data_IF_445682669506
#
_entry.id   IF_445682669506
#
_cell.length_a   1.000
_cell.length_b   1.000
_cell.length_c   1.000
_cell.angle_alpha   90.00
_cell.angle_beta   90.00
_cell.angle_gamma   90.00
#
_symmetry.space_group_name_H-M   'P 1'
#
loop_
_entity.id
_entity.type
_entity.pdbx_description
1 polymer ?
#
# COMPACT_ATOMS: atom_id res chain seq x y z
N UNK A 1 18.33 -22.14 -7.96
CA UNK A 1 18.06 -22.07 -8.76
C UNK A 1 17.19 -21.25 -9.48
N UNK A 2 16.82 -19.93 -9.73
CA UNK A 2 15.34 -19.86 -10.08
C UNK A 2 15.61 -20.21 -11.55
N UNK A 3 14.45 -20.73 -12.21
CA UNK A 3 13.57 -21.46 -13.49
C UNK A 3 13.65 -20.06 -14.38
N UNK A 4 14.16 -19.27 -15.32
CA UNK A 4 14.05 -18.31 -15.99
C UNK A 4 13.07 -18.60 -17.15
N UNK A 5 11.81 -17.90 -16.92
CA UNK A 5 10.49 -18.36 -17.91
C UNK A 5 11.10 -17.41 -19.91
N UNK A 6 12.24 -17.01 -19.43
CA UNK A 6 12.73 -16.11 -20.86
C UNK A 6 14.02 -14.85 -20.25
N UNK A 7 14.76 -15.36 -21.80
CA UNK A 7 15.97 -14.95 -21.30
C UNK A 7 15.98 -13.62 -22.60
N UNK A 8 16.54 -12.38 -22.63
CA UNK A 8 17.10 -11.64 -23.35
C UNK A 8 18.28 -11.30 -23.04
N UNK A 9 18.98 -11.49 -24.61
CA UNK A 9 20.61 -10.89 -24.70
C UNK A 9 21.09 -9.92 -25.84
N UNK A 10 21.69 -8.96 -25.01
CA UNK A 10 21.88 -7.30 -25.73
C UNK A 10 23.72 -7.54 -25.62
N UNK A 11 24.18 -6.62 -26.93
CA UNK A 11 25.37 -6.45 -27.12
C UNK A 11 26.07 -5.30 -26.04
N UNK A 12 25.43 -4.60 -25.56
CA UNK A 12 25.41 -3.44 -24.66
C UNK A 12 25.02 -3.30 -23.36
N UNK A 13 25.67 -3.06 -22.44
CA UNK A 13 25.02 -3.33 -20.82
C UNK A 13 24.14 -2.51 -20.72
N UNK A 14 24.67 -1.39 -21.19
CA UNK A 14 23.58 0.11 -21.58
C UNK A 14 22.17 -0.18 -21.77
N UNK A 15 21.80 -1.52 -22.79
CA UNK A 15 20.32 -1.60 -23.60
C UNK A 15 20.21 -2.52 -22.28
N UNK A 16 20.69 -3.45 -21.87
CA UNK A 16 20.51 -4.47 -20.51
C UNK A 16 19.71 -3.87 -19.71
N UNK A 17 20.33 -2.92 -19.32
CA UNK A 17 20.21 -1.74 -18.12
C UNK A 17 18.31 -1.23 -18.49
N UNK A 18 18.25 -0.49 -19.86
CA UNK A 18 16.98 0.28 -20.33
C UNK A 18 16.04 -0.80 -20.51
N UNK A 19 16.30 -2.34 -21.15
CA UNK A 19 15.29 -3.53 -21.16
C UNK A 19 14.55 -3.81 -19.65
N UNK A 20 15.61 -3.67 -18.93
CA UNK A 20 15.35 -3.95 -16.88
C UNK A 20 14.50 -2.85 -16.63
N UNK A 21 14.47 -1.64 -16.67
CA UNK A 21 13.80 -0.90 -16.07
C UNK A 21 12.77 -0.93 -16.90
N UNK A 22 12.89 -0.93 -17.93
CA UNK A 22 11.47 -1.05 -18.91
C UNK A 22 10.47 -2.31 -18.54
N UNK A 23 11.04 -3.55 -17.85
CA UNK A 23 10.28 -4.54 -17.85
C UNK A 23 9.49 -4.37 -16.33
N UNK A 24 10.73 -3.24 -15.48
CA UNK A 24 10.17 -3.22 -14.34
C UNK A 24 8.82 -2.15 -14.12
N UNK A 25 8.77 -1.31 -14.95
CA UNK A 25 7.75 -0.68 -15.58
C UNK A 25 6.16 -0.91 -15.97
N UNK A 26 6.57 -2.09 -16.84
CA UNK A 26 5.61 -2.83 -17.29
C UNK A 26 5.05 -3.48 -16.14
N UNK A 27 6.11 -4.10 -15.43
CA UNK A 27 5.38 -5.14 -14.50
C UNK A 27 4.55 -4.14 -13.20
N UNK A 28 5.21 -2.92 -13.04
CA UNK A 28 4.12 -2.33 -11.89
C UNK A 28 2.91 -1.41 -12.42
N UNK A 29 2.90 -1.76 -13.86
CA UNK A 29 1.77 -0.94 -14.45
C UNK A 29 0.83 -2.42 -14.77
N UNK A 30 1.03 -3.41 -14.32
CA UNK A 30 0.48 -4.36 -14.51
C UNK A 30 0.49 -5.72 -15.72
N UNK A 31 1.23 -5.09 -16.47
CA UNK A 31 1.46 -6.14 -17.80
C UNK A 31 1.78 -7.45 -17.55
N UNK A 32 2.82 -7.85 -17.22
CA UNK A 32 3.20 -9.16 -16.62
C UNK A 32 3.63 -9.29 -14.95
N UNK A 33 3.77 -11.01 -14.47
CA UNK A 33 4.16 -11.02 -13.35
C UNK A 33 5.52 -11.23 -13.38
N UNK A 34 6.34 -11.75 -14.56
CA UNK A 34 7.50 -11.58 -14.25
C UNK A 34 8.16 -11.00 -13.65
N UNK A 35 9.72 -11.80 -13.14
CA UNK A 35 10.90 -10.54 -12.24
C UNK A 35 11.99 -10.64 -13.09
N UNK A 36 12.11 -9.10 -13.58
CA UNK A 36 13.05 -9.14 -14.39
C UNK A 36 14.32 -9.20 -13.52
N UNK A 37 15.15 -10.00 -14.06
CA UNK A 37 16.87 -10.41 -13.55
C UNK A 37 17.99 -9.86 -14.42
N UNK A 38 19.05 -9.41 -14.19
CA UNK A 38 20.51 -10.00 -14.40
C UNK A 38 21.29 -10.57 -14.51
N UNK A 39 21.96 -11.16 -15.07
CA UNK A 39 23.42 -12.01 -15.01
C UNK A 39 24.67 -11.24 -15.08
N UNK A 40 24.70 -9.96 -14.89
CA UNK A 40 25.69 -9.36 -15.05
C UNK A 40 25.86 -8.29 -13.46
N UNK A 41 27.32 -8.37 -13.08
CA UNK A 41 27.38 -7.25 -12.34
C UNK A 41 26.90 -5.82 -12.43
N UNK A 42 25.82 -5.31 -12.56
CA UNK A 42 25.38 -4.29 -12.45
C UNK A 42 26.23 -3.11 -11.65
N UNK A 43 26.84 -1.85 -11.89
CA UNK A 43 27.16 -0.52 -10.99
C UNK A 43 25.39 -0.90 -10.08
N UNK A 44 25.48 -1.26 -9.34
CA UNK A 44 24.25 -1.36 -8.54
C UNK A 44 23.42 0.27 -8.24
N UNK A 45 24.55 1.12 -7.95
CA UNK A 45 24.01 2.77 -7.98
C UNK A 45 23.02 2.78 -9.33
N UNK A 46 23.42 2.73 -10.30
CA UNK A 46 22.04 3.70 -11.71
C UNK A 46 21.09 2.75 -11.90
N UNK A 47 21.17 1.33 -12.01
CA UNK A 47 19.92 0.76 -12.11
C UNK A 47 19.28 0.59 -10.74
N UNK A 48 19.53 0.72 -9.22
CA UNK A 48 18.91 0.81 -8.13
C UNK A 48 18.35 2.11 -8.24
N UNK A 49 18.52 3.49 -8.43
CA UNK A 49 18.33 4.59 -8.50
C UNK A 49 17.07 4.64 -9.33
N UNK A 50 17.28 4.29 -10.70
CA UNK A 50 16.28 4.05 -11.73
C UNK A 50 15.37 3.12 -11.50
N UNK A 51 14.92 1.76 -10.76
CA UNK A 51 14.34 1.09 -10.06
C UNK A 51 13.22 2.22 -8.60
N UNK A 52 14.77 2.73 -7.76
CA UNK A 52 14.26 3.38 -7.09
C UNK A 52 12.58 4.30 -7.47
N UNK A 53 13.44 5.11 -8.30
CA UNK A 53 12.33 5.92 -8.90
C UNK A 53 11.17 5.91 -9.50
N UNK A 54 11.11 4.64 -10.56
CA UNK A 54 10.07 3.70 -10.58
C UNK A 54 8.95 3.53 -9.54
N UNK A 55 9.37 2.94 -8.20
CA UNK A 55 9.15 2.01 -7.33
C UNK A 55 8.48 3.56 -6.97
N UNK A 56 8.82 4.77 -6.55
CA UNK A 56 8.61 6.12 -5.64
C UNK A 56 7.18 6.49 -6.80
N UNK A 57 7.16 7.25 -7.89
CA UNK A 57 6.50 7.18 -8.55
C UNK A 57 5.22 6.37 -8.85
N UNK A 58 5.20 5.19 -8.69
CA UNK A 58 3.97 4.09 -8.20
C UNK A 58 3.42 4.23 -7.40
N UNK A 59 4.04 4.38 -6.22
CA UNK A 59 3.54 4.58 -4.80
C UNK A 59 2.33 5.63 -4.96
N UNK A 60 3.31 6.58 -5.24
CA UNK A 60 2.10 8.06 -5.91
C UNK A 60 1.13 7.60 -6.40
N UNK A 61 1.19 7.07 -7.58
CA UNK A 61 0.28 6.70 -8.36
C UNK A 61 -0.98 6.08 -7.86
N UNK A 62 -0.34 5.07 -6.96
CA UNK A 62 -0.93 4.00 -5.98
C UNK A 62 -2.04 5.03 -4.58
N UNK A 63 -1.26 6.45 -4.07
CA UNK A 63 -1.72 6.86 -3.10
C UNK A 63 -3.06 7.53 -4.04
N UNK A 64 -2.75 7.96 -5.08
CA UNK A 64 -3.61 8.59 -5.86
C UNK A 64 -4.63 8.18 -6.70
N UNK A 65 -4.89 6.96 -6.68
CA UNK A 65 -5.51 6.06 -7.54
C UNK A 65 -7.09 6.02 -6.77
N UNK A 66 -7.90 5.22 -7.91
CA UNK A 66 -9.06 5.12 -8.00
C UNK A 66 -10.09 4.26 -6.85
N UNK A 67 -8.99 3.85 -6.14
CA UNK A 67 -9.56 2.57 -5.05
C UNK A 67 -9.66 3.85 -3.71
N UNK A 68 -8.37 4.72 -3.57
CA UNK A 68 -8.87 5.81 -2.68
C UNK A 68 -9.99 6.91 -2.83
N UNK A 69 -9.79 7.28 -4.00
CA UNK A 69 -10.78 8.30 -4.41
C UNK A 69 -12.34 7.42 -4.11
N UNK A 70 -12.27 6.26 -4.18
CA UNK A 70 -13.84 5.61 -4.25
C UNK A 70 -13.95 5.72 -2.85
N UNK A 71 -13.37 5.40 -1.65
CA UNK A 71 -12.95 5.41 -0.20
C UNK A 71 -13.53 7.07 0.02
N UNK A 72 -12.89 7.96 -0.54
CA UNK A 72 -13.18 9.19 0.03
C UNK A 72 -14.91 10.01 -0.69
N UNK A 73 -14.95 9.22 -2.34
CA UNK A 73 -16.49 9.61 -2.32
C UNK A 73 -17.59 9.02 -1.50
N UNK A 74 -17.25 7.92 -0.74
CA UNK A 74 -18.21 6.59 0.06
C UNK A 74 -17.93 7.83 1.31
N UNK A 75 -16.85 8.24 1.89
CA UNK A 75 -16.99 9.30 2.98
C UNK A 75 -18.13 10.29 2.98
N UNK A 76 -17.41 11.13 1.78
CA UNK A 76 -18.30 12.37 1.40
C UNK A 76 -20.12 12.17 1.48
N UNK A 77 -19.94 11.39 0.77
CA UNK A 77 -21.67 10.14 0.39
C UNK A 77 -22.48 10.27 2.32
N UNK A 78 -21.23 9.46 3.08
CA UNK A 78 -21.49 9.28 4.81
C UNK A 78 -22.03 10.38 5.07
N UNK A 79 -20.89 11.38 4.66
CA UNK A 79 -21.23 12.74 5.80
C UNK A 79 -22.57 13.39 5.33
N UNK A 80 -22.85 13.26 3.88
CA UNK A 80 -23.91 14.15 3.44
C UNK A 80 -24.88 13.44 4.05
N UNK A 81 -25.07 12.15 4.60
CA UNK A 81 -26.55 11.46 4.86
C UNK A 81 -26.61 11.90 6.16
N UNK A 82 -25.22 11.84 7.23
CA UNK A 82 -25.62 12.14 8.00
C UNK A 82 -26.17 13.80 8.84
N UNK A 83 -25.88 14.66 8.11
CA UNK A 83 -25.92 16.09 7.94
C UNK A 83 -27.33 16.29 7.47
N UNK A 84 -28.03 15.60 6.61
CA UNK A 84 -29.62 15.52 6.07
C UNK A 84 -29.82 15.07 7.16
N UNK A 85 -30.29 13.90 8.43
CA UNK A 85 -30.61 13.52 9.43
C UNK A 85 -30.18 14.78 10.62
N UNK A 86 -28.92 15.39 10.76
CA UNK A 86 -28.97 16.52 11.20
C UNK A 86 -29.65 17.85 11.28
N UNK A 87 -30.20 18.41 9.82
CA UNK A 87 -31.29 18.64 9.34
C UNK A 87 -32.59 18.67 9.78
N UNK A 88 -33.27 17.47 9.45
CA UNK A 88 -34.14 17.00 9.60
C UNK A 88 -34.92 16.96 10.85
N UNK A 89 -33.83 16.41 12.13
CA UNK A 89 -34.61 16.73 13.05
C UNK A 89 -34.80 18.47 13.96
N UNK A 90 -34.64 19.23 13.38
CA UNK A 90 -35.10 20.37 13.98
C UNK A 90 -36.28 20.09 14.16
N UNK A 91 -37.39 19.77 13.29
CA UNK A 91 -38.36 19.77 13.95
C UNK A 91 -39.25 18.56 15.18
N UNK A 92 -40.42 18.63 15.89
CA UNK A 92 -40.60 17.94 16.75
C UNK A 92 -41.46 16.34 16.35
N UNK A 93 -41.04 14.92 17.33
CA UNK A 93 -41.27 13.72 15.81
C UNK A 93 -41.65 12.90 17.50
N UNK A 94 -42.52 11.95 17.17
CA UNK A 94 -42.75 10.85 17.94
C UNK A 94 -41.51 9.61 18.49
N UNK A 95 -41.43 9.79 19.61
CA UNK A 95 -40.15 9.06 20.49
C UNK A 95 -39.75 7.85 19.33
N UNK A 96 -40.63 6.81 19.03
CA UNK A 96 -39.86 6.04 17.92
C UNK A 96 -39.21 6.10 17.11
N UNK A 97 -39.97 7.04 16.01
CA UNK A 97 -39.31 7.92 15.03
C UNK A 97 -37.80 8.52 15.47
N UNK A 98 -38.01 9.11 16.38
CA UNK A 98 -36.48 9.55 17.17
C UNK A 98 -35.52 8.53 17.55
N UNK A 99 -35.64 7.91 17.81
CA UNK A 99 -34.85 6.36 18.11
C UNK A 99 -34.29 5.64 17.18
N UNK A 100 -35.26 5.19 16.12
CA UNK A 100 -34.74 4.47 14.93
C UNK A 100 -33.87 5.34 13.97
N UNK A 101 -34.17 6.39 13.81
CA UNK A 101 -33.75 7.61 13.09
C UNK A 101 -31.97 7.83 13.51
N UNK A 102 -31.99 7.68 14.97
CA UNK A 102 -30.76 8.10 15.70
C UNK A 102 -29.84 6.80 15.58
N UNK A 103 -30.66 5.54 15.55
CA UNK A 103 -30.06 4.55 15.57
C UNK A 103 -29.34 4.35 13.90
N UNK A 104 -29.79 4.95 13.05
CA UNK A 104 -29.67 4.53 11.99
C UNK A 104 -28.24 5.81 11.78
N UNK A 105 -28.07 6.83 12.00
CA UNK A 105 -27.48 8.17 12.15
C UNK A 105 -25.89 7.86 12.53
N UNK A 106 -26.05 7.01 14.21
CA UNK A 106 -24.53 6.32 14.15
C UNK A 106 -24.23 5.36 14.06
N UNK A 107 -24.94 4.01 12.90
CA UNK A 107 -24.68 3.49 12.67
C UNK A 107 -23.54 3.93 11.15
N UNK A 108 -23.87 4.98 10.35
CA UNK A 108 -23.51 5.60 9.21
C UNK A 108 -22.44 6.38 9.58
N UNK A 109 -22.40 7.18 11.57
CA UNK A 109 -20.80 7.34 11.51
C UNK A 109 -20.14 6.30 12.06
N UNK A 110 -20.15 5.69 12.74
CA UNK A 110 -20.02 4.22 13.03
C UNK A 110 -19.11 3.13 11.42
N UNK A 111 -19.76 3.39 10.05
CA UNK A 111 -19.41 3.13 9.19
C UNK A 111 -18.15 4.22 8.32
N UNK A 112 -18.34 5.39 8.88
CA UNK A 112 -17.73 6.52 8.34
C UNK A 112 -16.33 6.33 8.55
N UNK A 113 -16.59 6.04 10.13
CA UNK A 113 -15.12 6.14 10.87
C UNK A 113 -14.27 4.83 10.38
N UNK A 114 -15.25 3.87 10.54
CA UNK A 114 -13.96 2.79 9.96
C UNK A 114 -13.54 2.82 8.14
N UNK A 115 -14.09 3.60 7.37
CA UNK A 115 -13.79 3.95 6.11
C UNK A 115 -12.66 4.74 6.04
N UNK A 116 -12.90 6.49 7.07
CA UNK A 116 -11.45 7.35 7.30
C UNK A 116 -10.56 6.52 7.95
N UNK A 117 -10.25 4.99 9.05
CA UNK A 117 -9.57 4.91 9.56
C UNK A 117 -8.50 3.99 8.42
N UNK A 118 -9.47 3.48 7.48
CA UNK A 118 -8.56 2.45 6.48
C UNK A 118 -7.75 2.99 5.30
N UNK A 119 -8.36 4.55 4.77
CA UNK A 119 -7.60 5.25 4.33
C UNK A 119 -6.76 5.70 4.58
N UNK A 120 -6.35 6.15 5.75
CA UNK A 120 -5.64 6.52 6.69
C UNK A 120 -4.45 5.55 6.77
N UNK A 121 -5.15 4.54 7.42
CA UNK A 121 -3.54 3.47 7.74
C UNK A 121 -3.55 2.95 5.99
N UNK A 122 -3.96 2.88 5.00
CA UNK A 122 -3.52 2.70 3.95
C UNK A 122 -1.94 4.02 3.51
N UNK A 123 -2.74 5.12 3.93
CA UNK A 123 -1.72 6.34 3.33
C UNK A 123 -0.40 5.99 4.04
N UNK A 124 -0.60 6.08 5.16
CA UNK A 124 0.17 5.33 6.43
C UNK A 124 0.90 4.44 5.76
N UNK A 125 0.84 3.34 5.37
CA UNK A 125 1.51 1.66 5.24
C UNK A 125 2.54 2.19 3.69
N UNK A 126 1.80 3.24 2.83
CA UNK A 126 2.42 3.47 1.59
C UNK A 126 3.71 4.42 1.96
N UNK A 127 2.94 5.51 3.03
CA UNK A 127 4.40 6.47 3.48
C UNK A 127 5.30 6.30 3.96
N UNK A 128 5.21 4.82 5.01
CA UNK A 128 6.27 3.81 5.63
C UNK A 128 7.35 3.51 3.97
N UNK A 129 6.87 2.36 3.37
CA UNK A 129 7.20 2.08 2.61
C UNK A 129 8.12 2.90 1.22
N UNK A 130 7.65 4.40 1.06
CA UNK A 130 8.03 5.58 0.49
C UNK A 130 9.56 5.63 0.93
N UNK A 131 9.35 5.65 2.37
CA UNK A 131 10.37 6.55 2.94
C UNK A 131 11.53 4.91 3.83
N UNK A 132 11.07 4.12 3.80
CA UNK A 132 11.92 2.74 3.55
C UNK A 132 12.77 2.56 1.83
N UNK A 133 12.08 2.75 0.83
CA UNK A 133 12.75 2.98 -0.77
C UNK A 133 14.13 4.08 -0.39
N UNK A 134 13.29 5.48 -0.39
CA UNK A 134 14.56 6.75 0.00
C UNK A 134 15.07 6.81 0.86
N UNK A 135 15.51 5.83 2.17
CA UNK A 135 16.55 5.29 2.95
C UNK A 135 16.08 6.22 4.20
N UNK A 136 15.12 6.87 4.26
CA UNK A 136 14.42 7.98 5.58
C UNK A 136 13.89 7.08 6.45
N UNK A 137 14.24 5.76 6.70
CA UNK A 137 12.97 4.84 7.65
C UNK A 137 13.45 4.89 9.64
N UNK A 138 12.38 5.57 9.99
CA UNK A 138 13.15 5.58 11.23
C UNK A 138 12.53 4.43 12.26
N UNK A 139 12.16 3.34 11.53
CA UNK A 139 11.87 2.52 12.00
C UNK A 139 10.46 1.76 12.28
N UNK A 140 9.92 0.71 11.38
CA UNK A 140 8.72 -0.21 11.37
C UNK A 140 9.16 -1.81 9.85
N UNK A 141 9.83 -1.54 9.07
CA UNK A 141 10.18 -2.35 8.24
C UNK A 141 11.78 -2.96 8.58
N UNK A 142 11.93 -2.95 9.60
CA UNK A 142 12.89 -3.86 10.06
C UNK A 142 12.93 -5.41 9.66
N UNK A 143 11.51 -6.05 9.66
CA UNK A 143 11.49 -7.02 8.70
C UNK A 143 11.78 -7.27 7.44
N UNK A 144 12.11 -6.65 6.81
CA UNK A 144 13.01 -6.19 5.45
C UNK A 144 14.73 -6.17 5.39
N UNK A 145 14.99 -5.93 6.82
CA UNK A 145 16.27 -6.19 7.08
C UNK A 145 17.01 -7.43 7.60
N UNK A 146 15.75 -7.91 8.73
CA UNK A 146 16.13 -9.06 9.48
C UNK A 146 16.02 -10.64 8.66
N UNK A 147 15.64 -10.80 7.25
CA UNK A 147 15.37 -11.67 6.81
C UNK A 147 16.72 -11.51 5.92
N UNK A 148 17.84 -10.97 5.89
CA UNK A 148 18.96 -10.87 5.38
C UNK A 148 20.01 -11.24 5.86
N UNK A 149 20.36 -10.91 6.88
CA UNK A 149 21.11 -11.07 8.10
C UNK A 149 20.91 -12.27 8.84
N UNK A 150 20.11 -12.97 8.91
CA UNK A 150 19.37 -14.53 9.35
C UNK A 150 20.74 -15.53 8.65
N UNK A 151 20.86 -15.54 7.36
CA UNK A 151 21.48 -16.17 6.49
C UNK A 151 22.68 -15.87 6.09
N UNK A 152 23.36 -14.58 6.44
CA UNK A 152 24.67 -14.25 6.04
C UNK A 152 24.73 -14.12 4.49
N UNK A 153 23.67 -13.83 3.87
CA UNK A 153 23.56 -13.75 2.23
C UNK A 153 23.01 -12.58 1.97
N UNK A 154 23.67 -11.67 1.12
CA UNK A 154 22.99 -9.59 0.70
C UNK A 154 21.66 -10.66 -0.09
N UNK A 155 20.16 -10.15 0.39
CA UNK A 155 19.44 -10.96 -0.56
C UNK A 155 19.35 -10.13 -1.98
N UNK A 156 19.61 -10.79 -2.97
CA UNK A 156 19.15 -10.57 -4.59
C UNK A 156 18.84 -9.16 -4.75
N UNK A 157 19.04 -8.32 -5.04
CA UNK A 157 18.70 -6.95 -5.63
C UNK A 157 17.22 -7.19 -5.84
N UNK A 158 17.04 -7.80 -7.37
CA UNK A 158 16.00 -8.11 -7.99
C UNK A 158 14.78 -8.96 -6.81
N UNK A 159 15.18 -9.81 -5.96
CA UNK A 159 14.07 -10.25 -5.29
C UNK A 159 13.94 -9.07 -4.03
N UNK A 160 14.43 -8.22 -3.85
CA UNK A 160 14.16 -7.19 -2.48
C UNK A 160 13.18 -6.44 -3.03
N UNK A 161 13.19 -6.09 -4.34
CA UNK A 161 12.43 -5.04 -5.08
C UNK A 161 11.12 -6.05 -5.69
N UNK A 162 10.94 -6.89 -5.60
CA UNK A 162 9.23 -7.82 -6.36
C UNK A 162 9.23 -8.37 -4.41
N UNK A 163 9.63 -8.39 -3.77
CA UNK A 163 9.29 -8.17 -2.39
C UNK A 163 8.23 -6.89 -1.97
N UNK A 164 9.00 -5.44 -2.08
CA UNK A 164 8.48 -4.16 -2.17
C UNK A 164 6.88 -4.43 -3.41
N UNK A 165 7.14 -4.89 -4.29
CA UNK A 165 6.17 -4.66 -5.10
C UNK A 165 4.83 -5.76 -4.49
N UNK A 166 6.06 -6.96 -3.97
CA UNK A 166 4.29 -7.75 -3.53
C UNK A 166 3.69 -6.97 -2.08
N UNK A 167 4.32 -6.18 -1.41
CA UNK A 167 3.87 -5.75 -0.26
C UNK A 167 2.97 -4.64 -0.79
N UNK A 168 3.32 -3.70 -1.96
CA UNK A 168 2.40 -2.60 -2.50
C UNK A 168 0.73 -3.23 -2.58
N UNK A 169 1.24 -4.80 -3.68
CA UNK A 169 -0.04 -5.29 -4.11
C UNK A 169 -1.00 -5.73 -3.01
N UNK A 170 -0.19 -6.17 -1.78
CA UNK A 170 -1.09 -6.83 -0.65
C UNK A 170 -1.67 -5.73 0.14
N UNK A 171 -1.06 -4.17 0.21
CA UNK A 171 -1.62 -3.22 0.57
C UNK A 171 -3.07 -2.92 0.35
N UNK A 172 -2.61 -2.53 -1.38
CA UNK A 172 -3.98 -2.18 -2.25
C UNK A 172 -5.09 -3.33 -1.78
N UNK A 173 -4.74 -4.52 -2.27
CA UNK A 173 -5.88 -5.47 -2.07
C UNK A 173 -6.66 -5.05 -0.96
N UNK A 174 -6.00 -5.32 0.09
CA UNK A 174 -6.64 -5.12 1.81
C UNK A 174 -7.70 -3.82 1.60
N UNK A 175 -7.04 -2.78 1.35
CA UNK A 175 -7.95 -1.70 0.97
C UNK A 175 -9.27 -1.58 0.37
N UNK A 176 -9.09 -2.13 -0.56
CA UNK A 176 -10.01 -2.37 -1.81
C UNK A 176 -11.26 -3.43 -1.25
N UNK A 177 -10.93 -4.13 -0.68
CA UNK A 177 -11.37 -5.54 -0.26
C UNK A 177 -12.28 -5.05 0.94
N UNK A 178 -11.55 -4.03 2.17
CA UNK A 178 -12.45 -3.53 2.50
C UNK A 178 -11.69 -4.32 4.18
N UNK A 179 -10.74 -4.89 4.27
CA UNK A 179 -10.68 -5.91 5.12
C UNK A 179 -10.80 -5.59 6.57
N UNK A 180 -10.89 -6.38 7.51
CA UNK A 180 -11.39 -5.58 8.91
C UNK A 180 -9.65 -5.06 10.03
N UNK A 181 -8.92 -6.25 9.46
CA UNK A 181 -7.52 -5.74 10.00
C UNK A 181 -7.49 -4.23 9.98
N UNK A 182 -7.80 -3.32 8.51
CA UNK A 182 -7.13 -2.52 7.85
C UNK A 182 -7.43 -1.47 8.56
N UNK A 183 -8.99 -1.37 10.08
CA UNK A 183 -9.02 -0.07 10.64
C UNK A 183 -8.46 0.01 11.85
N UNK A 184 -7.63 -1.16 12.32
CA UNK A 184 -7.33 -1.50 13.47
C UNK A 184 -5.75 -1.90 13.85
N UNK A 185 -4.75 -1.98 11.97
CA UNK A 185 -3.75 -2.38 12.62
C UNK A 185 -2.64 -1.73 13.50
N UNK A 186 -2.69 -0.42 13.33
CA UNK A 186 -1.63 0.24 14.40
C UNK A 186 -2.09 -0.14 15.49
N UNK A 187 -3.66 -0.22 16.18
CA UNK A 187 -4.04 -0.27 17.44
C UNK A 187 -3.30 -2.25 17.89
N UNK A 188 -4.07 -2.89 17.14
CA UNK A 188 -3.38 -4.22 16.79
C UNK A 188 -1.73 -4.02 17.26
N UNK A 189 -1.00 -3.89 16.29
CA UNK A 189 0.24 -3.44 16.73
C UNK A 189 0.89 -2.93 17.85
N UNK A 190 0.32 -1.92 18.24
CA UNK A 190 0.82 -1.38 19.70
C UNK A 190 0.42 -2.42 20.88
N UNK A 191 -0.81 -2.85 20.77
CA UNK A 191 -1.02 -3.99 21.80
C UNK A 191 -0.08 -5.34 21.73
N UNK A 192 0.88 -5.62 20.63
CA UNK A 192 0.96 -6.47 20.47
C UNK A 192 2.32 -6.31 20.98
N UNK A 193 2.66 -4.70 20.65
CA UNK A 193 4.23 -4.38 21.10
C UNK A 193 4.17 -4.26 22.60
N UNK A 194 3.13 -3.81 23.53
CA UNK A 194 2.52 -3.75 24.80
C UNK A 194 2.67 -5.33 25.45
N UNK A 195 2.51 -5.98 25.06
CA UNK A 195 2.72 -7.53 25.57
C UNK A 195 3.96 -8.74 25.19
N UNK A 196 5.35 -8.21 24.42
CA UNK A 196 6.44 -8.53 24.54
C UNK A 196 6.81 -8.20 25.52
N UNK A 197 7.55 -9.22 26.45
CA UNK A 197 7.99 -9.41 27.88
C UNK A 197 9.68 -9.31 27.41
#
# INVERSE_FOLDING_TARGET
MSTASARLFFQDQSDAITAVVFLWERRLAGDHVYTPVTDFDVNEGDLNERIRGLFKLYIEKVLEGEVVKKLERKIEKLAVEIDKFTSFFKRPRRVRVYSENQAKKEAMRVEMEGVVKRVEEFRKGMRCLMDFIEGRENGGWGVLRVYDESNGRKMNFFYYWSRIHFLILREFRRVENGLPIYGFRSEILKMLHSQQV
#
